data_IF_614827842746
#
_entry.id   IF_614827842746
#
_cell.length_a   1.000
_cell.length_b   1.000
_cell.length_c   1.000
_cell.angle_alpha   90.00
_cell.angle_beta   90.00
_cell.angle_gamma   90.00
#
_symmetry.space_group_name_H-M   'P 1'
#
loop_
_entity.id
_entity.type
_entity.pdbx_description
1 polymer ?
#
# COMPACT_ATOMS: atom_id res chain seq x y z
N UNK A 1 7.37 5.28 -9.43
CA UNK A 1 5.89 5.63 -10.19
C UNK A 1 5.07 5.66 -8.40
N UNK A 2 5.43 5.53 -7.47
CA UNK A 2 4.61 5.16 -6.26
C UNK A 2 4.51 6.98 -6.06
N UNK A 3 5.32 7.51 -5.69
CA UNK A 3 5.51 8.97 -5.48
C UNK A 3 4.37 10.03 -6.28
N UNK A 4 4.29 9.62 -7.45
CA UNK A 4 3.80 10.51 -8.59
C UNK A 4 2.19 10.27 -8.60
N UNK A 5 1.58 8.94 -8.46
CA UNK A 5 0.06 8.74 -8.16
C UNK A 5 -0.04 8.97 -6.78
N UNK A 6 0.73 8.99 -5.54
CA UNK A 6 0.40 9.29 -4.70
C UNK A 6 0.09 10.99 -4.47
N UNK A 7 1.44 11.88 -5.06
CA UNK A 7 1.19 13.05 -5.27
C UNK A 7 0.15 13.57 -5.55
N UNK A 8 -0.24 12.99 -7.21
CA UNK A 8 -1.13 13.32 -7.48
C UNK A 8 -2.98 13.00 -7.06
N UNK A 9 -3.11 11.81 -6.57
CA UNK A 9 -4.73 11.69 -6.54
C UNK A 9 -4.94 11.91 -4.58
N UNK A 10 -4.10 12.00 -4.06
CA UNK A 10 -4.26 11.75 -2.71
C UNK A 10 -4.50 13.53 -2.52
N UNK A 11 -5.37 13.61 -1.33
CA UNK A 11 -5.70 14.95 -1.34
C UNK A 11 -4.63 15.25 0.13
N UNK A 12 -4.08 14.26 0.41
CA UNK A 12 -2.97 14.98 1.39
C UNK A 12 -1.50 14.63 1.10
N UNK A 13 -1.44 14.41 -0.33
CA UNK A 13 0.12 13.92 -1.17
C UNK A 13 0.24 15.26 -1.18
N UNK A 14 2.07 14.57 -1.55
CA UNK A 14 3.03 15.83 -1.78
C UNK A 14 3.31 16.18 0.14
N UNK A 15 3.47 15.77 1.12
CA UNK A 15 3.48 15.67 2.06
C UNK A 15 5.12 14.55 2.63
N UNK A 16 5.49 14.82 3.66
CA UNK A 16 6.73 14.54 4.03
C UNK A 16 6.22 12.94 4.59
N UNK A 17 5.15 12.88 5.06
CA UNK A 17 4.39 11.73 5.24
C UNK A 17 4.26 10.47 4.43
N UNK A 18 3.85 10.86 3.17
CA UNK A 18 4.05 10.54 1.93
C UNK A 18 4.98 10.46 1.17
N UNK A 19 6.45 10.46 1.25
CA UNK A 19 7.42 10.49 1.01
C UNK A 19 7.69 9.55 1.82
N UNK A 20 7.94 9.54 3.02
CA UNK A 20 8.34 8.39 4.53
C UNK A 20 7.67 7.56 4.05
N UNK A 21 6.27 7.41 3.52
CA UNK A 21 5.79 6.18 3.64
C UNK A 21 5.35 5.40 2.88
N UNK A 22 6.12 6.01 1.34
CA UNK A 22 6.64 4.96 -0.15
C UNK A 22 8.01 4.74 0.63
N UNK A 23 8.66 5.02 1.25
CA UNK A 23 9.93 5.19 1.32
C UNK A 23 10.02 3.77 2.35
N UNK A 24 9.04 3.50 3.29
CA UNK A 24 8.65 2.38 4.44
C UNK A 24 8.39 1.23 3.61
N UNK A 25 7.66 1.58 2.68
CA UNK A 25 7.50 0.47 1.69
C UNK A 25 8.26 -0.24 1.07
N UNK A 26 9.70 0.32 0.72
CA UNK A 26 10.96 -0.35 0.35
C UNK A 26 11.97 -0.59 1.59
N UNK A 27 11.48 -0.25 2.55
CA UNK A 27 12.39 -0.75 3.94
C UNK A 27 12.69 0.43 4.49
N UNK A 28 12.60 1.60 4.12
CA UNK A 28 13.10 2.91 4.95
C UNK A 28 12.42 2.43 6.06
N UNK A 29 12.77 3.06 7.85
CA UNK A 29 12.01 2.46 9.03
C UNK A 29 11.98 1.37 8.83
N UNK A 30 11.84 0.33 8.54
CA UNK A 30 11.49 -0.64 8.92
C UNK A 30 13.22 -1.65 9.26
N UNK A 31 12.61 -3.25 9.70
CA UNK A 31 13.17 -4.03 9.75
C UNK A 31 13.50 -5.18 8.98
N UNK A 32 15.02 -5.75 8.67
CA UNK A 32 14.78 -6.56 7.85
C UNK A 32 13.92 -8.00 7.99
N UNK A 33 13.58 -8.47 7.08
CA UNK A 33 12.65 -9.89 6.94
C UNK A 33 12.88 -11.18 6.44
N UNK A 34 12.10 -11.98 6.47
CA UNK A 34 13.01 -13.18 5.76
C UNK A 34 13.14 -13.69 4.42
N UNK A 35 14.39 -13.58 3.67
CA UNK A 35 14.54 -13.17 2.45
C UNK A 35 13.65 -13.82 1.49
N UNK A 36 13.08 -13.43 0.52
CA UNK A 36 12.58 -13.80 -0.81
C UNK A 36 12.64 -13.39 -2.23
N UNK A 37 12.70 -14.20 -3.27
CA UNK A 37 12.88 -13.71 -4.61
C UNK A 37 12.43 -12.21 -4.87
N UNK A 38 13.22 -11.54 -5.67
CA UNK A 38 12.73 -9.78 -5.68
C UNK A 38 12.44 -9.04 -4.41
N UNK A 39 11.98 -9.63 -3.47
CA UNK A 39 11.85 -8.39 -2.35
C UNK A 39 13.24 -8.54 -1.77
N UNK A 40 14.43 -9.39 -1.49
CA UNK A 40 15.28 -9.42 -0.96
C UNK A 40 14.70 -9.93 0.34
N UNK A 41 14.65 -8.50 2.01
CA UNK A 41 14.76 -8.65 3.01
C UNK A 41 13.68 -7.54 3.70
N UNK A 42 12.91 -7.07 1.98
CA UNK A 42 12.21 -5.92 2.73
C UNK A 42 10.63 -6.77 3.06
N UNK A 43 9.99 -5.79 3.88
CA UNK A 43 8.64 -6.94 4.19
C UNK A 43 7.76 -7.03 3.25
N UNK A 44 7.32 -8.25 3.11
CA UNK A 44 6.64 -8.89 2.29
C UNK A 44 4.79 -8.86 2.56
N UNK A 45 4.62 -8.72 1.67
CA UNK A 45 2.70 -8.87 1.98
C UNK A 45 1.68 -9.27 0.71
N UNK A 46 1.38 -10.02 0.86
CA UNK A 46 0.40 -10.98 -0.19
C UNK A 46 -1.23 -10.84 0.38
N UNK A 47 -1.78 -11.28 -0.95
CA UNK A 47 -3.20 -11.10 -0.61
C UNK A 47 -3.91 -12.07 0.07
N UNK A 48 -3.26 -13.62 0.14
CA UNK A 48 -3.79 -13.83 1.04
C UNK A 48 -3.65 -13.90 2.80
N UNK A 49 -2.66 -12.98 3.19
CA UNK A 49 -2.70 -12.70 4.04
C UNK A 49 -3.27 -11.57 4.40
N UNK A 50 -3.95 -10.37 3.32
CA UNK A 50 -4.76 -9.41 3.32
C UNK A 50 -6.03 -10.22 3.61
N UNK A 51 -6.52 -11.41 3.19
CA UNK A 51 -8.05 -12.01 3.01
C UNK A 51 -7.99 -12.56 4.35
N UNK A 52 -7.35 -12.96 5.23
CA UNK A 52 -7.00 -13.24 6.84
C UNK A 52 -7.39 -12.14 7.65
N UNK A 53 -7.15 -11.36 7.23
CA UNK A 53 -6.79 -9.90 8.40
C UNK A 53 -8.37 -8.87 7.88
N UNK A 54 -8.73 -8.85 6.76
CA UNK A 54 -9.70 -7.76 6.18
C UNK A 54 -10.73 -8.31 5.65
N UNK A 55 -12.44 -8.00 5.33
CA UNK A 55 -12.93 -7.95 4.34
C UNK A 55 -12.50 -7.21 3.02
N UNK A 56 -12.17 -8.02 2.49
CA UNK A 56 -11.87 -7.43 1.13
C UNK A 56 -12.86 -7.78 0.20
N UNK A 57 -14.01 -8.25 0.91
CA UNK A 57 -15.41 -8.37 -0.78
C UNK A 57 -15.91 -7.24 -0.26
N UNK A 58 -16.08 -6.47 1.26
CA UNK A 58 -17.26 -5.89 1.27
C UNK A 58 -16.25 -4.36 0.74
N UNK A 59 -15.00 -4.43 0.77
CA UNK A 59 -13.71 -3.02 0.95
C UNK A 59 -13.84 -3.25 -0.82
N UNK A 60 -14.14 -4.38 -1.56
CA UNK A 60 -14.45 -4.21 -3.06
C UNK A 60 -15.79 -3.28 -3.06
N UNK A 61 -16.82 -4.24 -2.92
CA UNK A 61 -18.35 -3.55 -3.05
C UNK A 61 -18.49 -2.16 -2.80
N UNK A 62 -17.37 -1.30 -1.66
CA UNK A 62 -17.97 -0.16 -1.29
C UNK A 62 -16.74 0.66 -2.39
N UNK A 63 -15.48 0.13 -2.96
CA UNK A 63 -15.10 0.84 -3.71
C UNK A 63 -16.05 0.92 -5.38
N UNK A 64 -16.76 0.01 -5.52
CA UNK A 64 -17.57 -0.56 -7.05
C UNK A 64 -18.82 1.25 -6.35
N UNK A 65 -19.55 0.85 -5.70
CA UNK A 65 -20.33 2.00 -5.37
C UNK A 65 -19.74 3.67 -5.36
N UNK A 66 -18.77 3.64 -4.55
CA UNK A 66 -18.00 5.01 -4.70
C UNK A 66 -17.86 5.07 -6.24
N UNK A 67 -17.09 4.91 -7.33
CA UNK A 67 -16.96 4.48 -8.40
C UNK A 67 -18.17 4.97 -9.36
N UNK A 68 -19.75 4.00 -9.12
CA UNK A 68 -20.47 4.15 -9.98
C UNK A 68 -21.29 5.91 -9.37
N UNK A 69 -20.77 5.94 -7.85
CA UNK A 69 -21.70 7.75 -8.01
C UNK A 69 -20.99 8.64 -8.64
N UNK A 70 -19.64 8.66 -8.96
CA UNK A 70 -18.96 9.13 -9.75
C UNK A 70 -19.71 9.66 -11.26
#
# INVERSE_FOLDING_TARGET
HAVRFNDRYELDGRDPNGYAGVAWCFGKHDRAWKERPIFGKVRYMNAQGLLRKGDMKGYLERIEAIEAAL
#
